data_IF_237794583308
#
_entry.id   IF_237794583308
#
_cell.length_a   1.000
_cell.length_b   1.000
_cell.length_c   1.000
_cell.angle_alpha   90.00
_cell.angle_beta   90.00
_cell.angle_gamma   90.00
#
_symmetry.space_group_name_H-M   'P 1'
#
loop_
_entity.id
_entity.type
_entity.pdbx_description
1 polymer ?
#
# COMPACT_ATOMS: atom_id res chain seq x y z
N UNK A 1 -24.98 10.22 -2.02
CA UNK A 1 -24.01 8.92 -2.54
C UNK A 1 -22.88 9.25 -3.07
N UNK A 2 -22.69 9.90 -4.24
CA UNK A 2 -21.58 10.21 -5.03
C UNK A 2 -20.87 11.28 -4.32
N UNK A 3 -20.90 12.13 -4.30
CA UNK A 3 -20.27 13.24 -2.75
C UNK A 3 -19.43 12.30 -1.96
N UNK A 4 -20.63 11.43 -0.99
CA UNK A 4 -19.62 10.56 -0.02
C UNK A 4 -18.50 9.80 -0.33
N UNK A 5 -18.74 9.15 -1.50
CA UNK A 5 -17.58 8.52 -2.18
C UNK A 5 -16.58 9.15 -2.66
N UNK A 6 -16.75 10.29 -3.10
CA UNK A 6 -15.53 11.59 -3.67
C UNK A 6 -14.91 11.88 -2.20
N UNK A 7 -15.58 12.17 -0.74
CA UNK A 7 -14.75 12.40 -0.41
C UNK A 7 -13.78 11.29 0.64
N UNK A 8 -14.69 9.96 0.96
CA UNK A 8 -13.89 8.53 1.21
C UNK A 8 -12.26 8.59 0.26
N UNK A 9 -12.87 8.38 -1.19
CA UNK A 9 -11.63 8.59 -2.25
C UNK A 9 -10.57 9.56 -1.75
N UNK A 10 -10.81 10.74 -1.79
CA UNK A 10 -9.64 11.59 -1.17
C UNK A 10 -9.47 11.76 0.79
N UNK A 11 -9.82 11.33 1.26
CA UNK A 11 -9.40 11.26 2.84
C UNK A 11 -8.54 9.80 2.70
N UNK A 12 -8.79 8.72 2.07
CA UNK A 12 -7.89 7.45 1.82
C UNK A 12 -6.73 7.83 0.89
N UNK A 13 -6.76 9.00 0.08
CA UNK A 13 -5.66 9.07 -0.86
C UNK A 13 -4.74 9.49 0.14
N UNK A 14 -4.83 10.85 0.70
CA UNK A 14 -4.39 11.47 1.69
C UNK A 14 -3.82 10.32 2.59
N UNK A 15 -4.68 9.39 3.56
CA UNK A 15 -4.33 8.95 4.36
C UNK A 15 -2.81 7.70 3.89
N UNK A 16 -2.93 7.34 2.76
CA UNK A 16 -1.86 6.69 2.00
C UNK A 16 -0.80 7.35 1.40
N UNK A 17 -0.80 8.70 1.12
CA UNK A 17 0.14 9.47 1.33
C UNK A 17 1.36 9.91 2.42
N UNK A 18 0.17 9.85 3.34
CA UNK A 18 1.27 10.06 4.84
C UNK A 18 0.97 8.72 5.63
N UNK A 19 0.74 7.84 5.09
CA UNK A 19 1.48 6.47 5.19
C UNK A 19 3.50 6.76 4.65
N UNK A 20 3.06 7.10 3.10
CA UNK A 20 4.33 6.63 2.76
C UNK A 20 5.19 7.37 3.04
N UNK A 21 5.15 8.65 3.45
CA UNK A 21 5.89 9.84 4.84
C UNK A 21 6.51 9.15 5.57
N UNK A 22 5.33 8.48 6.57
CA UNK A 22 5.74 8.27 7.58
C UNK A 22 7.26 7.18 7.75
N UNK A 23 6.99 5.65 6.77
CA UNK A 23 7.71 5.37 5.74
C UNK A 23 8.86 5.66 5.77
N UNK A 24 8.66 6.51 4.74
CA UNK A 24 10.43 7.40 4.12
C UNK A 24 10.93 7.77 5.48
N UNK A 25 10.17 8.57 6.23
CA UNK A 25 11.19 9.22 7.22
C UNK A 25 11.53 8.60 8.28
N UNK A 26 10.45 7.13 8.47
CA UNK A 26 11.60 5.95 9.56
C UNK A 26 12.61 5.28 8.64
N UNK A 27 12.39 5.11 7.71
CA UNK A 27 13.65 4.62 6.74
C UNK A 27 14.92 5.09 6.47
N UNK A 28 15.11 6.85 6.57
CA UNK A 28 15.90 7.63 6.39
C UNK A 28 16.55 7.83 7.81
N UNK A 29 15.43 7.82 8.72
CA UNK A 29 16.49 8.20 10.42
C UNK A 29 17.18 6.62 10.91
N UNK A 30 17.47 5.40 9.99
CA UNK A 30 17.54 4.21 10.48
C UNK A 30 16.46 3.98 11.96
N UNK A 31 15.61 4.00 12.13
CA UNK A 31 14.67 4.07 12.70
C UNK A 31 13.39 2.78 12.39
N UNK A 32 13.98 2.40 11.33
CA UNK A 32 13.12 0.67 10.86
C UNK A 32 13.76 -0.17 12.13
N UNK A 33 13.09 -0.39 13.10
CA UNK A 33 13.12 -1.67 13.82
C UNK A 33 12.89 -3.03 12.88
N UNK A 34 14.17 -3.46 12.31
CA UNK A 34 13.70 -4.54 11.23
C UNK A 34 12.58 -4.91 10.32
N UNK A 35 11.93 -4.66 9.56
CA UNK A 35 11.48 -4.38 8.35
C UNK A 35 9.74 -5.73 8.70
N UNK A 36 9.51 -5.32 9.62
CA UNK A 36 8.40 -5.91 10.00
C UNK A 36 6.99 -6.49 8.76
N UNK A 37 6.59 -6.90 9.59
CA UNK A 37 5.14 -7.53 8.26
C UNK A 37 4.10 -6.41 8.47
N UNK A 38 4.37 -5.80 9.50
CA UNK A 38 3.15 -4.41 9.65
C UNK A 38 3.69 -3.14 8.62
N UNK A 39 4.59 -3.16 8.41
CA UNK A 39 5.74 -1.97 7.64
C UNK A 39 5.40 -2.08 6.01
N UNK A 40 5.94 -4.09 5.83
CA UNK A 40 5.28 -4.48 4.44
C UNK A 40 3.73 -4.03 4.03
N UNK A 41 3.31 -4.30 5.43
CA UNK A 41 1.31 -4.30 4.68
C UNK A 41 1.20 -2.75 4.44
N UNK A 42 1.36 -1.71 5.49
CA UNK A 42 1.38 -0.06 4.99
C UNK A 42 2.06 0.51 4.02
N UNK A 43 3.24 -0.74 3.46
CA UNK A 43 3.72 -0.26 2.00
C UNK A 43 3.11 0.16 1.21
N UNK A 44 2.31 -1.52 0.84
CA UNK A 44 1.56 -2.19 0.06
C UNK A 44 0.61 -1.34 -0.30
N UNK A 45 -0.94 -1.21 0.78
CA UNK A 45 -1.80 -1.07 0.27
C UNK A 45 -1.46 0.76 0.19
N UNK A 46 -0.55 1.25 0.53
CA UNK A 46 0.02 3.11 0.42
C UNK A 46 -0.41 3.42 -0.87
N UNK A 47 0.86 2.01 -1.22
CA UNK A 47 1.34 2.15 -2.81
C UNK A 47 0.00 1.88 -3.88
N UNK A 48 -0.78 1.04 -3.26
CA UNK A 48 -1.88 0.26 -3.84
C UNK A 48 -2.89 1.12 -4.58
N UNK A 49 -3.43 2.13 -3.36
CA UNK A 49 -4.66 3.26 -3.43
C UNK A 49 -3.87 4.58 -3.90
N UNK A 50 -2.55 4.92 -4.12
CA UNK A 50 -1.97 5.86 -4.80
C UNK A 50 -1.73 4.90 -6.27
N UNK A 51 -1.28 4.34 -6.60
CA UNK A 51 -1.32 3.50 -8.06
C UNK A 51 -3.40 3.25 -8.85
N UNK A 52 -4.17 3.05 -7.99
CA UNK A 52 -5.62 2.60 -7.91
C UNK A 52 -6.25 4.73 -8.64
N UNK A 53 -5.93 4.88 -7.78
CA UNK A 53 -6.17 6.60 -7.25
C UNK A 53 -6.20 7.45 -9.18
N UNK A 54 -4.22 6.61 -9.58
CA UNK A 54 -4.34 7.22 -11.36
C UNK A 54 -4.97 6.92 -12.10
N UNK A 55 -6.16 5.82 -12.00
CA UNK A 55 -6.94 5.33 -13.23
C UNK A 55 -8.22 5.67 -12.69
N UNK A 56 -8.40 6.08 -11.07
CA UNK A 56 -10.27 6.09 -11.29
C UNK A 56 -10.72 7.30 -10.49
N UNK A 57 -9.57 8.32 -10.10
CA UNK A 57 -9.61 9.52 -9.86
C UNK A 57 -8.41 10.55 -10.00
N UNK A 58 -8.02 11.04 -11.65
CA UNK A 58 -7.00 11.39 -11.77
C UNK A 58 -6.58 12.67 -11.02
N UNK A 59 -7.88 13.22 -10.71
CA UNK A 59 -7.97 14.52 -10.74
C UNK A 59 -7.75 15.00 -9.26
N UNK A 60 -7.09 13.83 -8.20
CA UNK A 60 -6.96 13.46 -7.24
C UNK A 60 -5.18 13.50 -7.32
N UNK A 61 -4.87 13.19 -7.82
CA UNK A 61 -3.20 12.94 -7.79
C UNK A 61 -3.13 14.63 -8.62
N UNK A 62 -3.71 15.34 -8.74
CA UNK A 62 -3.27 16.95 -9.82
C UNK A 62 -3.68 18.13 -8.47
N UNK A 63 -4.30 17.92 -7.56
CA UNK A 63 -4.86 18.57 -6.56
C UNK A 63 -3.15 18.91 -5.42
N UNK A 64 -2.81 18.24 -5.25
CA UNK A 64 -1.59 17.94 -4.12
C UNK A 64 -0.46 18.15 -4.34
N UNK A 65 0.26 19.43 -4.05
CA UNK A 65 1.59 19.48 -3.69
C UNK A 65 2.86 18.99 -3.61
N UNK A 66 2.22 17.34 -3.21
CA UNK A 66 2.66 16.18 -3.05
C UNK A 66 2.69 15.71 -4.50
N UNK A 67 4.21 15.32 -4.97
CA UNK A 67 4.25 14.61 -5.97
C UNK A 67 3.88 13.31 -5.47
N UNK A 68 2.90 12.53 -5.87
CA UNK A 68 2.72 11.22 -5.73
C UNK A 68 3.60 9.92 -6.86
N UNK A 69 4.02 10.67 -7.90
CA UNK A 69 5.06 10.13 -8.52
C UNK A 69 6.28 9.29 -7.58
N UNK A 70 6.52 10.49 -7.04
CA UNK A 70 7.91 10.62 -6.18
C UNK A 70 7.42 9.97 -4.63
N UNK A 71 6.65 10.06 -4.13
CA UNK A 71 6.09 9.16 -3.15
C UNK A 71 6.30 7.68 -3.33
N UNK A 72 5.38 6.94 -4.81
CA UNK A 72 5.14 5.85 -5.03
C UNK A 72 6.67 5.65 -5.50
N UNK A 73 7.76 5.79 -5.57
CA UNK A 73 9.38 5.62 -6.34
C UNK A 73 9.80 5.35 -4.53
N UNK A 74 10.08 6.08 -4.00
CA UNK A 74 10.08 5.79 -2.64
C UNK A 74 9.70 4.90 -1.62
N UNK A 75 8.75 4.80 -1.52
CA UNK A 75 7.91 4.06 -1.14
C UNK A 75 8.30 2.28 -1.42
N UNK A 76 7.98 2.73 -2.73
CA UNK A 76 8.41 1.44 -3.57
C UNK A 76 9.69 0.81 -3.08
N UNK A 77 10.69 1.40 -3.15
CA UNK A 77 12.68 0.93 -3.37
C UNK A 77 12.09 0.57 -1.62
N UNK A 78 11.86 1.34 -0.59
CA UNK A 78 11.34 0.73 1.06
C UNK A 78 10.82 -0.95 0.65
N UNK A 79 9.65 -0.78 -0.19
CA UNK A 79 9.29 -2.59 -0.47
C UNK A 79 10.16 -3.71 -1.14
N UNK A 80 10.98 -2.71 -1.59
CA UNK A 80 12.05 -3.91 -2.16
C UNK A 80 13.08 -4.20 -1.20
N UNK A 81 13.55 -3.47 -0.37
CA UNK A 81 14.79 -3.52 0.21
C UNK A 81 13.99 -4.19 1.53
N UNK A 82 12.61 -4.41 1.92
CA UNK A 82 12.15 -5.50 3.04
C UNK A 82 12.50 -6.31 2.58
N UNK A 83 11.44 -6.27 0.96
CA UNK A 83 11.97 -8.45 0.78
C UNK A 83 13.24 -8.64 0.74
N UNK A 84 14.39 -8.12 -0.06
CA UNK A 84 15.77 -8.15 0.33
C UNK A 84 16.27 -8.69 1.56
N UNK A 85 15.56 -7.86 2.77
CA UNK A 85 16.02 -8.13 4.03
C UNK A 85 15.76 -9.13 4.61
N UNK A 86 14.99 -9.95 4.02
CA UNK A 86 13.93 -11.38 4.02
C UNK A 86 13.05 -11.09 4.52
N UNK A 87 12.00 -10.17 4.42
CA UNK A 87 10.96 -10.24 4.49
C UNK A 87 9.78 -10.84 3.77
N UNK A 88 9.46 -12.05 4.03
CA UNK A 88 8.27 -12.74 3.11
C UNK A 88 7.15 -12.42 2.43
N UNK A 89 6.78 -11.42 3.14
CA UNK A 89 5.41 -10.41 2.98
C UNK A 89 5.54 -9.59 1.84
N UNK A 90 6.73 -9.05 2.36
CA UNK A 90 7.04 -7.73 1.22
C UNK A 90 7.56 -8.74 -0.09
N UNK A 91 7.89 -9.67 -0.23
CA UNK A 91 7.91 -10.55 -1.51
C UNK A 91 7.17 -10.30 -2.28
N UNK A 92 5.88 -11.17 -1.90
CA UNK A 92 4.29 -11.12 -2.44
C UNK A 92 3.68 -10.07 -2.91
N UNK A 93 3.70 -8.76 -1.56
CA UNK A 93 3.47 -7.98 -1.89
C UNK A 93 3.96 -7.09 -2.81
N UNK A 94 5.49 -7.15 -3.64
CA UNK A 94 5.84 -6.93 -4.68
C UNK A 94 5.51 -7.35 -5.77
N UNK A 95 5.23 -8.81 -6.00
CA UNK A 95 4.78 -9.26 -6.88
C UNK A 95 2.83 -8.61 -7.50
N UNK A 96 2.60 -8.49 -6.10
CA UNK A 96 0.81 -8.17 -7.01
C UNK A 96 0.83 -6.88 -6.97
N UNK A 97 1.73 -6.08 -6.49
CA UNK A 97 1.81 -4.56 -6.82
C UNK A 97 2.38 -4.56 -8.07
N UNK A 98 3.01 -5.26 -8.66
CA UNK A 98 3.25 -5.20 -10.30
C UNK A 98 2.68 -5.55 -10.90
N UNK A 99 1.66 -6.74 -10.36
CA UNK A 99 0.43 -7.37 -11.36
C UNK A 99 -0.68 -6.02 -11.72
N UNK A 100 -0.83 -5.45 -10.12
CA UNK A 100 -1.56 -3.86 -10.08
C UNK A 100 -1.01 -2.72 -11.01
N UNK A 101 0.28 -2.19 -10.87
CA UNK A 101 0.53 -1.53 -11.90
C UNK A 101 0.34 -1.52 -13.22
N UNK A 102 0.56 -3.08 -13.71
CA UNK A 102 -0.09 -3.55 -15.04
C UNK A 102 -1.20 -3.42 -15.41
N UNK A 103 -1.87 -3.67 -15.23
CA UNK A 103 -3.26 -3.56 -14.51
C UNK A 103 -4.36 -1.63 -14.97
N UNK A 104 -3.66 -1.03 -13.50
CA UNK A 104 -3.74 0.77 -14.19
C UNK A 104 -2.50 0.86 -15.20
N UNK A 105 -1.72 0.43 -15.69
CA UNK A 105 -1.33 0.74 -16.88
C UNK A 105 -2.40 0.41 -17.79
N UNK A 106 -2.56 -0.43 -18.01
CA UNK A 106 -3.89 -0.63 -19.02
C UNK A 106 -4.95 -0.12 -19.36
N UNK A 107 -5.56 0.09 -17.74
CA UNK A 107 -6.88 1.29 -17.93
C UNK A 107 -6.21 2.54 -18.36
N UNK A 108 -5.04 3.24 -18.01
CA UNK A 108 -4.75 4.58 -18.07
C UNK A 108 -4.16 4.64 -19.88
N UNK A 109 -3.45 3.82 -20.33
CA UNK A 109 -4.04 3.19 -21.69
C UNK A 109 -4.56 3.08 -22.66
N UNK A 110 -5.60 3.13 -22.22
CA UNK A 110 -6.81 2.25 -23.28
C UNK A 110 -7.89 3.34 -22.78
N UNK A 111 -7.93 4.34 -23.10
CA UNK A 111 -9.24 5.12 -22.90
C UNK A 111 -10.30 5.05 -23.84
N UNK A 112 -9.82 4.43 -25.38
CA UNK A 112 -10.65 3.63 -26.26
C UNK A 112 -11.19 2.40 -26.26
N UNK A 113 -10.81 1.67 -24.77
CA UNK A 113 -11.75 0.80 -24.95
C UNK A 113 -13.02 0.76 -24.00
N UNK A 114 -13.93 0.53 -24.79
CA UNK A 114 -15.43 0.58 -24.28
C UNK A 114 -15.37 -0.23 -23.14
N UNK A 115 -16.75 -0.40 -22.64
CA UNK A 115 -16.88 -0.24 -20.55
C UNK A 115 -16.36 -1.66 -20.33
N UNK A 116 -15.33 -1.41 -19.76
CA UNK A 116 -14.68 -3.16 -19.24
C UNK A 116 -15.61 -3.71 -18.41
N UNK A 117 -16.43 -5.01 -18.84
CA UNK A 117 -17.26 -6.17 -18.12
C UNK A 117 -17.08 -5.96 -17.00
N UNK A 118 -17.19 -5.20 -15.42
CA UNK A 118 -16.87 -5.75 -14.38
C UNK A 118 -17.01 -7.08 -14.19
N UNK A 119 -15.70 -7.99 -14.17
CA UNK A 119 -15.59 -9.06 -13.45
C UNK A 119 -16.70 -9.76 -12.17
N UNK A 120 -17.69 -10.22 -12.31
CA UNK A 120 -18.91 -10.79 -11.75
C UNK A 120 -18.12 -10.87 -10.54
N UNK A 121 -17.45 -11.43 -10.50
CA UNK A 121 -16.89 -12.55 -9.13
C UNK A 121 -14.94 -11.68 -8.84
N UNK A 122 -14.46 -10.92 -8.03
CA UNK A 122 -13.33 -10.61 -7.78
C UNK A 122 -13.36 -11.35 -6.42
N UNK A 123 -12.75 -12.93 -6.53
CA UNK A 123 -12.42 -13.57 -5.86
C UNK A 123 -11.15 -13.01 -5.21
N UNK A 124 -11.57 -12.36 -3.96
CA UNK A 124 -10.76 -11.74 -3.09
C UNK A 124 -9.64 -13.06 -2.46
N UNK A 125 -8.23 -13.34 -3.09
CA UNK A 125 -7.68 -14.51 -2.00
C UNK A 125 -8.13 -14.40 -0.83
N UNK A 126 -8.55 -15.84 -0.31
CA UNK A 126 -8.56 -15.63 0.74
C UNK A 126 -7.25 -15.15 1.53
N UNK A 127 -6.77 -14.31 1.89
CA UNK A 127 -5.75 -13.98 3.10
C UNK A 127 -6.49 -14.50 4.06
N UNK A 128 -5.57 -15.95 4.62
CA UNK A 128 -6.30 -16.43 5.88
C UNK A 128 -5.51 -15.55 6.73
N UNK A 129 -6.23 -15.06 6.99
CA UNK A 129 -5.72 -13.86 8.21
C UNK A 129 -4.88 -14.98 9.32
N UNK A 130 -3.32 -14.85 9.10
CA UNK A 130 -2.95 -16.34 10.16
C UNK A 130 -2.95 -15.64 11.32
N UNK A 131 -4.27 -15.96 12.18
CA UNK A 131 -4.23 -15.90 13.05
C UNK A 131 -3.11 -16.33 14.40
N UNK A 132 -2.68 -17.52 13.76
CA UNK A 132 -1.38 -18.52 14.29
C UNK A 132 -0.12 -17.11 14.24
N UNK A 133 -0.22 -16.61 13.35
CA UNK A 133 1.32 -15.16 13.57
C UNK A 133 0.95 -14.07 14.90
N UNK A 134 -0.25 -14.03 14.95
CA UNK A 134 -0.44 -13.23 16.25
C UNK A 134 -1.16 -13.56 17.16
N UNK A 135 -1.32 -14.81 17.46
CA UNK A 135 -1.83 -15.61 18.87
C UNK A 135 -0.58 -15.97 19.46
N UNK A 136 0.53 -16.15 18.96
CA UNK A 136 1.87 -16.35 19.63
C UNK A 136 2.60 -15.42 20.29
N UNK A 137 2.55 -14.45 20.39
CA UNK A 137 3.05 -12.62 20.44
C UNK A 137 2.40 -12.60 22.04
N UNK A 138 2.55 -12.85 22.99
CA UNK A 138 2.22 -12.18 24.33
C UNK A 138 2.77 -11.05 24.14
N UNK A 139 1.37 -10.20 23.55
CA UNK A 139 1.99 -8.39 23.65
C UNK A 139 2.12 -7.88 24.70
N UNK A 140 1.20 -8.67 25.78
CA UNK A 140 1.55 -8.17 27.30
C UNK A 140 2.87 -8.34 27.75
N UNK A 141 3.48 -9.81 27.82
CA UNK A 141 5.14 -9.81 28.18
C UNK A 141 6.15 -8.96 27.11
N UNK A 142 5.43 -8.95 25.90
CA UNK A 142 6.70 -8.52 24.99
C UNK A 142 6.66 -6.54 25.10
N UNK A 143 6.05 -5.90 25.84
CA UNK A 143 5.45 -3.93 26.40
C UNK A 143 6.43 -4.24 27.54
N UNK A 144 5.99 -5.43 28.81
CA UNK A 144 5.97 -4.96 29.50
C UNK A 144 8.24 -5.62 29.81
N UNK A 145 8.65 -6.51 28.46
CA UNK A 145 10.33 -6.23 28.78
C UNK A 145 10.76 -5.13 27.96
N UNK A 146 10.20 -4.25 27.19
CA UNK A 146 10.20 -3.17 26.56
C UNK A 146 10.28 -1.41 27.69
N UNK A 147 9.83 -2.05 28.50
CA UNK A 147 9.79 -1.30 29.65
C UNK A 147 10.44 -1.16 30.98
N UNK A 148 11.66 -2.18 30.78
CA UNK A 148 12.79 -1.89 31.79
C UNK A 148 14.47 -1.61 31.08
#
# INVERSE_FOLDING_TARGET
>A
MRQRIEVLAKEGHDAARNNCKILIDLFNRGKHARFGYWDSVHAFSSLSIISIVKAVAPELAEISELNDEHLYTQCRLILKEMAEAGNPAARDHNALLADLDSIVQMLTTNEDAGPMERPTEFEVPSLEFCESLWSDVDWVEFLNNCSQ
#
